data_IF_535506214820
#
_entry.id   IF_535506214820
#
_cell.length_a   1.000
_cell.length_b   1.000
_cell.length_c   1.000
_cell.angle_alpha   90.00
_cell.angle_beta   90.00
_cell.angle_gamma   90.00
#
_symmetry.space_group_name_H-M   'P 1'
#
loop_
_entity.id
_entity.type
_entity.pdbx_description
1 polymer ?
#
# COMPACT_ATOMS: atom_id res chain seq x y z
N UNK A 1 -2.52 -34.40 2.09
CA UNK A 1 -2.20 -32.68 1.79
C UNK A 1 -2.67 -31.65 1.55
N UNK A 2 -4.00 -32.19 1.16
CA UNK A 2 -5.12 -30.95 1.53
C UNK A 2 -5.30 -30.59 3.16
N UNK A 3 -5.28 -31.47 3.90
CA UNK A 3 -5.56 -30.94 5.40
C UNK A 3 -3.92 -29.96 6.19
N UNK A 4 -3.03 -30.65 5.46
CA UNK A 4 -1.90 -30.19 6.27
C UNK A 4 -1.95 -28.57 5.51
N UNK A 5 -2.38 -28.39 4.49
CA UNK A 5 -2.33 -26.69 3.55
C UNK A 5 -3.29 -25.98 4.50
N UNK A 6 -4.76 -26.74 5.10
CA UNK A 6 -5.63 -25.71 6.05
C UNK A 6 -5.55 -26.04 6.90
N UNK A 7 -4.57 -26.75 7.72
CA UNK A 7 -4.18 -26.32 8.94
C UNK A 7 -2.98 -25.25 9.27
N UNK A 8 -2.42 -24.87 7.88
CA UNK A 8 -1.01 -23.56 8.32
C UNK A 8 -2.10 -22.58 7.91
N UNK A 9 -2.87 -22.42 6.85
CA UNK A 9 -3.80 -21.34 6.69
C UNK A 9 -4.44 -20.76 8.26
N UNK A 10 -5.09 -21.53 8.96
CA UNK A 10 -6.00 -21.49 9.97
C UNK A 10 -4.08 -21.20 11.60
N UNK A 11 -3.83 -21.33 11.64
CA UNK A 11 -2.79 -21.00 12.46
C UNK A 11 -2.11 -19.77 11.77
N UNK A 12 -2.09 -19.49 10.43
CA UNK A 12 -1.70 -18.03 9.66
C UNK A 12 -2.59 -16.70 10.65
N UNK A 13 -4.01 -17.71 9.96
CA UNK A 13 -5.20 -16.49 10.63
C UNK A 13 -5.12 -16.05 11.98
N UNK A 14 -5.16 -17.12 12.70
CA UNK A 14 -4.79 -17.08 14.00
C UNK A 14 -3.80 -16.19 14.53
N UNK A 15 -2.74 -16.26 14.17
CA UNK A 15 -1.23 -15.30 14.85
C UNK A 15 -2.06 -13.87 14.40
N UNK A 16 -2.46 -13.63 12.98
CA UNK A 16 -2.69 -12.50 12.42
C UNK A 16 -3.76 -11.75 13.38
N UNK A 17 -4.39 -12.79 13.95
CA UNK A 17 -5.98 -12.21 14.75
C UNK A 17 -5.24 -11.97 16.00
N UNK A 18 -4.29 -13.00 16.74
CA UNK A 18 -3.64 -12.24 18.15
C UNK A 18 -2.94 -11.11 18.28
N UNK A 19 -2.19 -10.98 16.97
CA UNK A 19 -1.50 -9.66 16.74
C UNK A 19 -2.19 -8.25 16.21
N UNK A 20 -3.09 -8.75 15.88
CA UNK A 20 -3.96 -7.61 15.83
C UNK A 20 -4.46 -7.29 17.33
N UNK A 21 -5.29 -8.04 18.28
CA UNK A 21 -5.60 -7.75 19.00
C UNK A 21 -4.73 -6.94 20.02
N UNK A 22 -3.44 -7.04 19.84
CA UNK A 22 -2.61 -6.17 20.87
C UNK A 22 -2.04 -5.04 20.38
N UNK A 23 -2.47 -4.94 19.19
CA UNK A 23 -2.33 -3.65 17.94
C UNK A 23 -3.47 -2.47 18.54
N UNK A 24 -5.02 -3.05 18.28
CA UNK A 24 -6.04 -2.74 18.86
C UNK A 24 -6.06 -1.96 20.81
N UNK A 25 -5.40 -2.98 21.52
CA UNK A 25 -5.22 -3.32 22.68
C UNK A 25 -4.65 -1.94 23.31
N UNK A 26 -3.86 -1.70 22.65
CA UNK A 26 -2.29 -0.53 22.59
C UNK A 26 -2.90 0.86 21.89
N UNK A 27 -4.31 1.02 21.06
CA UNK A 27 -4.17 1.85 20.44
C UNK A 27 -5.82 2.34 20.52
N UNK A 28 -6.86 1.55 21.05
CA UNK A 28 -8.22 1.80 21.57
C UNK A 28 -8.54 3.53 22.19
N UNK A 29 -7.16 3.51 23.59
CA UNK A 29 -7.45 4.92 24.18
C UNK A 29 -7.50 5.94 23.59
N UNK A 30 -6.83 5.85 22.12
CA UNK A 30 -7.04 7.38 21.08
C UNK A 30 -7.97 7.77 21.01
N UNK A 31 -8.46 8.99 20.73
CA UNK A 31 -9.58 9.43 19.97
C UNK A 31 -9.64 8.92 18.17
N UNK A 32 -10.73 8.52 18.06
CA UNK A 32 -10.61 8.27 16.71
C UNK A 32 -9.61 7.21 15.91
N UNK A 33 -9.51 6.04 16.93
CA UNK A 33 -8.38 5.22 17.20
C UNK A 33 -8.22 4.27 15.44
N UNK A 34 -9.45 4.02 14.72
CA UNK A 34 -9.92 3.15 13.55
C UNK A 34 -8.39 3.09 12.92
N UNK A 35 -8.34 4.60 12.13
CA UNK A 35 -7.30 4.76 11.43
C UNK A 35 -5.95 4.51 11.79
N UNK A 36 -5.53 4.75 13.19
CA UNK A 36 -4.29 4.41 13.53
C UNK A 36 -4.07 2.89 13.78
N UNK A 37 -4.90 2.06 13.75
CA UNK A 37 -5.25 0.92 14.07
C UNK A 37 -4.73 0.59 12.80
N UNK A 38 -5.55 0.73 11.79
CA UNK A 38 -5.16 0.41 10.46
C UNK A 38 -3.87 0.80 9.63
N UNK A 39 -3.74 1.60 10.29
CA UNK A 39 -1.61 1.92 9.67
C UNK A 39 -0.86 0.96 10.28
N UNK A 40 -0.83 0.78 11.71
CA UNK A 40 -0.09 -0.09 12.58
C UNK A 40 -0.47 -1.60 12.24
N UNK A 41 -1.43 -1.81 11.59
CA UNK A 41 -1.72 -3.20 10.82
C UNK A 41 -0.86 -3.17 9.59
N UNK A 42 -1.19 -2.25 9.24
CA UNK A 42 -0.44 -2.10 7.48
C UNK A 42 0.77 -2.15 7.65
N UNK A 43 1.63 -1.56 8.73
CA UNK A 43 3.02 -1.24 8.76
C UNK A 43 3.37 -3.10 9.38
N UNK A 44 2.91 -3.66 10.30
CA UNK A 44 3.37 -4.79 10.32
C UNK A 44 3.50 -5.80 9.71
N UNK A 45 2.13 -6.03 8.83
CA UNK A 45 1.96 -7.05 8.04
C UNK A 45 2.08 -6.73 6.31
N UNK A 46 2.14 -5.53 5.95
CA UNK A 46 2.27 -5.10 4.67
C UNK A 46 1.19 -4.41 3.66
N UNK A 47 -0.11 -5.05 4.17
CA UNK A 47 -1.50 -5.01 3.88
C UNK A 47 -2.38 -4.95 5.09
N UNK A 48 -3.85 -4.69 5.06
CA UNK A 48 -4.48 -5.10 6.18
C UNK A 48 -5.49 -6.23 5.73
N UNK A 49 -4.80 -7.50 6.40
CA UNK A 49 -5.62 -8.84 6.04
C UNK A 49 -7.02 -8.86 6.68
N UNK A 50 -7.94 -9.84 5.54
CA UNK A 50 -8.92 -9.97 6.05
C UNK A 50 -9.53 -11.17 7.17
N UNK A 51 -8.36 -11.74 8.27
CA UNK A 51 -8.50 -11.68 9.52
C UNK A 51 -8.44 -11.27 10.32
N UNK A 52 -7.51 -9.84 10.10
CA UNK A 52 -7.08 -8.85 10.82
C UNK A 52 -9.00 -8.42 11.37
N UNK A 53 -10.03 -7.75 10.42
CA UNK A 53 -10.99 -7.46 10.35
C UNK A 53 -12.46 -7.56 11.58
N UNK A 54 -12.38 -8.79 11.82
CA UNK A 54 -12.99 -9.19 12.89
C UNK A 54 -12.52 -8.46 14.16
N UNK A 55 -11.25 -8.60 14.74
CA UNK A 55 -10.63 -8.53 15.85
C UNK A 55 -10.79 -6.81 16.31
N UNK A 56 -10.47 -6.18 14.65
CA UNK A 56 -10.79 -4.69 15.01
C UNK A 56 -12.33 -3.86 15.54
N UNK A 57 -13.15 -5.05 14.90
CA UNK A 57 -14.45 -4.69 14.71
C UNK A 57 -14.91 -4.60 16.03
N UNK A 58 -14.46 -5.79 16.51
CA UNK A 58 -14.57 -6.39 18.72
C UNK A 58 -14.22 -5.33 19.39
N UNK A 59 -13.18 -5.02 19.25
CA UNK A 59 -12.34 -4.71 20.08
C UNK A 59 -12.51 -2.90 20.12
N UNK A 60 -13.15 -2.11 19.16
CA UNK A 60 -13.88 -0.96 18.62
C UNK A 60 -15.50 -0.84 19.05
N UNK A 61 -15.59 -1.90 19.10
CA UNK A 61 -17.36 -2.13 18.79
C UNK A 61 -17.74 -1.14 17.84
N UNK A 62 -17.37 -2.06 16.12
CA UNK A 62 -18.03 -1.72 15.58
C UNK A 62 -18.38 -2.81 14.58
N UNK A 63 -19.60 -2.80 13.27
CA UNK A 63 -19.57 -3.89 12.37
C UNK A 63 -17.89 -4.15 11.68
N UNK A 64 -18.08 -5.53 10.85
CA UNK A 64 -17.09 -5.78 10.14
C UNK A 64 -17.29 -4.80 9.01
N UNK A 65 -18.24 -4.75 8.22
CA UNK A 65 -18.90 -3.85 7.55
C UNK A 65 -18.92 -2.01 7.38
N UNK A 66 -18.12 -2.28 8.50
CA UNK A 66 -17.83 -0.27 8.83
C UNK A 66 -16.41 -0.55 8.58
N UNK A 67 -15.82 -1.34 9.49
CA UNK A 67 -14.78 -1.56 9.52
C UNK A 67 -13.85 -1.65 7.63
N UNK A 68 -14.69 -2.91 7.16
CA UNK A 68 -13.85 -3.06 5.24
C UNK A 68 -14.21 -1.76 4.82
N UNK A 69 -15.21 -0.98 5.29
CA UNK A 69 -15.76 0.20 4.18
C UNK A 69 -14.68 1.27 4.72
N UNK A 70 -14.35 1.49 5.91
CA UNK A 70 -12.92 2.53 5.81
C UNK A 70 -11.59 1.98 5.08
N UNK A 71 -11.38 0.68 5.39
CA UNK A 71 -9.95 -0.41 4.49
C UNK A 71 -10.43 0.00 2.78
N UNK A 72 -11.55 -0.12 2.30
CA UNK A 72 -11.97 -0.33 0.82
C UNK A 72 -11.51 1.67 0.43
N UNK A 73 -11.79 2.69 1.29
CA UNK A 73 -12.15 3.83 1.01
C UNK A 73 -10.79 4.65 0.78
N UNK A 74 -10.07 4.30 1.56
CA UNK A 74 -8.70 5.07 1.93
C UNK A 74 -7.68 3.69 0.89
N UNK A 75 -7.64 4.10 -0.43
CA UNK A 75 -6.58 3.54 -1.82
C UNK A 75 -5.41 3.17 -0.53
N UNK A 76 -4.63 4.03 0.47
CA UNK A 76 -3.42 3.50 0.72
C UNK A 76 -3.68 2.50 1.31
N UNK A 77 -4.53 2.25 1.94
CA UNK A 77 -4.65 0.50 2.73
C UNK A 77 -5.01 -0.27 1.27
N UNK A 78 -3.93 -1.78 1.48
CA UNK A 78 -3.86 -2.28 0.83
C UNK A 78 -4.66 -3.70 1.22
N UNK A 79 -5.31 -4.27 0.45
CA UNK A 79 -5.93 -5.97 1.21
C UNK A 79 -5.30 -6.63 0.61
N UNK A 80 -4.25 -6.58 -0.35
CA UNK A 80 -3.44 -8.03 -1.10
C UNK A 80 -1.56 -7.40 -0.37
N UNK A 81 -0.29 -8.14 -0.36
CA UNK A 81 0.62 -7.81 -0.16
C UNK A 81 1.44 -7.09 -1.26
N UNK A 82 2.39 -5.71 -1.03
CA UNK A 82 2.45 -5.25 -2.21
C UNK A 82 3.74 -6.05 -2.76
N UNK A 83 4.23 -5.39 -3.78
CA UNK A 83 5.93 -6.54 -4.16
C UNK A 83 6.60 -5.47 -3.32
N UNK A 84 8.68 -6.14 -3.29
CA UNK A 84 9.31 -5.76 -2.30
C UNK A 84 9.83 -4.25 -2.45
N UNK A 85 9.31 -3.36 -3.73
CA UNK A 85 9.26 -2.44 -4.34
C UNK A 85 7.78 -1.57 -4.49
N UNK A 86 7.44 -0.75 -4.18
CA UNK A 86 6.72 0.26 -4.01
C UNK A 86 7.08 1.66 -4.61
N UNK A 87 6.48 1.74 -5.96
CA UNK A 87 6.07 3.19 -6.58
C UNK A 87 4.97 4.02 -6.46
N UNK A 88 5.42 5.03 -5.98
CA UNK A 88 4.03 5.70 -5.85
C UNK A 88 4.44 6.87 -6.95
N UNK A 89 3.77 7.28 -7.93
CA UNK A 89 3.96 8.42 -8.64
C UNK A 89 2.75 9.34 -8.51
N UNK A 90 3.22 11.08 -8.35
CA UNK A 90 2.40 11.91 -8.58
C UNK A 90 1.37 12.40 -9.68
N UNK A 91 0.41 12.56 -9.45
CA UNK A 91 -0.61 12.39 -10.49
C UNK A 91 -1.22 13.84 -10.06
N UNK A 92 -0.45 14.62 -9.50
CA UNK A 92 -1.42 16.40 -8.89
C UNK A 92 -1.24 17.20 -10.51
N UNK A 93 -1.76 18.00 -10.21
CA UNK A 93 -2.11 19.61 -11.29
C UNK A 93 -0.26 19.73 -11.22
N UNK A 94 0.52 20.27 -10.31
CA UNK A 94 1.85 20.73 -10.96
C UNK A 94 2.26 19.45 -11.07
N UNK A 95 2.33 18.19 -11.57
CA UNK A 95 3.30 17.18 -12.23
C UNK A 95 2.91 17.01 -12.92
N UNK A 96 1.15 16.65 -13.65
CA UNK A 96 0.87 17.15 -14.85
C UNK A 96 1.10 17.68 -15.60
N UNK A 97 1.24 18.94 -15.16
CA UNK A 97 1.77 20.59 -15.82
C UNK A 97 2.66 20.15 -16.23
N UNK A 98 3.73 19.64 -15.50
CA UNK A 98 5.10 19.45 -16.02
C UNK A 98 5.44 18.21 -16.50
N UNK A 99 4.47 17.60 -17.69
CA UNK A 99 4.61 16.21 -18.71
C UNK A 99 4.33 15.19 -17.25
N UNK A 100 4.18 14.92 -16.68
CA UNK A 100 3.98 13.65 -15.28
C UNK A 100 3.12 12.39 -15.84
N UNK A 101 2.03 12.97 -16.39
CA UNK A 101 0.86 12.14 -17.23
C UNK A 101 1.58 11.05 -18.31
N UNK A 102 2.52 11.40 -18.85
CA UNK A 102 3.74 11.01 -20.20
C UNK A 102 4.74 9.95 -19.76
N UNK A 103 5.24 10.61 -18.58
CA UNK A 103 6.01 9.99 -17.71
C UNK A 103 5.86 8.67 -16.77
N UNK A 104 4.52 8.78 -16.53
CA UNK A 104 3.75 8.15 -15.66
C UNK A 104 3.49 6.90 -16.81
N UNK A 105 2.95 6.88 -18.09
CA UNK A 105 2.45 6.33 -18.84
C UNK A 105 3.53 5.45 -19.30
N UNK A 106 4.95 5.83 -19.50
CA UNK A 106 5.99 5.59 -19.68
C UNK A 106 6.53 4.49 -18.85
N UNK A 107 6.28 4.81 -17.64
CA UNK A 107 7.05 3.95 -16.23
C UNK A 107 5.94 2.89 -16.23
N UNK A 108 4.48 3.02 -16.39
CA UNK A 108 3.88 1.83 -16.77
C UNK A 108 4.12 0.42 -17.67
N UNK A 109 4.66 1.25 -18.83
CA UNK A 109 5.16 0.62 -19.67
C UNK A 109 6.13 -0.05 -19.74
N UNK A 110 6.99 0.58 -19.26
CA UNK A 110 8.20 -0.09 -19.03
C UNK A 110 8.28 -1.66 -17.72
N UNK A 111 6.85 -1.19 -17.08
CA UNK A 111 7.04 -2.14 -16.07
C UNK A 111 6.18 -3.38 -16.65
N UNK A 112 5.36 -2.89 -17.64
CA UNK A 112 4.05 -4.08 -17.90
C UNK A 112 3.09 -4.19 -16.65
N UNK A 113 2.78 -3.36 -16.15
CA UNK A 113 1.75 -3.20 -14.92
C UNK A 113 0.82 -1.23 -15.50
N UNK A 114 -0.28 -2.43 -15.05
CA UNK A 114 -1.50 -1.21 -15.12
C UNK A 114 -1.51 -0.38 -13.54
N UNK A 115 -2.33 0.39 -12.69
CA UNK A 115 -2.62 1.27 -11.62
C UNK A 115 -2.74 0.23 -10.74
N UNK A 116 -2.13 0.54 -9.37
CA UNK A 116 -2.42 -0.39 -8.44
C UNK A 116 -2.32 -2.15 -8.56
N UNK A 117 -1.43 -2.39 -9.63
CA UNK A 117 -0.67 -3.71 -9.80
C UNK A 117 0.32 -3.67 -9.15
N UNK A 118 0.20 -5.77 -8.56
CA UNK A 118 1.86 -6.16 -8.24
C UNK A 118 2.32 -6.59 -9.50
N UNK A 119 3.95 -6.68 -9.78
CA UNK A 119 4.25 -7.82 -11.32
C UNK A 119 4.26 -9.01 -10.76
N UNK A 120 4.40 -9.97 -11.68
CA UNK A 120 3.86 -11.03 -11.03
C UNK A 120 4.94 -12.21 -10.73
N UNK A 121 6.28 -11.46 -10.27
CA UNK A 121 7.21 -12.00 -9.43
C UNK A 121 7.39 -11.21 -8.18
N UNK A 122 6.64 -10.56 -8.14
CA UNK A 122 6.66 -9.71 -6.30
C UNK A 122 7.20 -8.54 -6.92
N UNK A 123 7.82 -8.05 -7.36
CA UNK A 123 9.11 -7.41 -7.25
C UNK A 123 8.55 -5.81 -7.18
N UNK A 124 7.60 -5.59 -7.78
CA UNK A 124 7.22 -4.20 -7.84
C UNK A 124 5.56 -3.99 -7.81
N UNK A 125 5.43 -2.46 -6.87
CA UNK A 125 3.92 -2.54 -6.68
C UNK A 125 3.85 -0.94 -7.51
N UNK A 126 3.04 -0.57 -8.35
CA UNK A 126 2.99 0.69 -8.66
C UNK A 126 1.31 1.61 -8.33
N UNK A 127 1.39 2.43 -7.48
CA UNK A 127 0.38 3.56 -7.03
C UNK A 127 0.43 4.69 -7.60
N UNK A 128 -0.84 5.27 -7.71
CA UNK A 128 -0.96 6.92 -8.36
C UNK A 128 -1.09 7.85 -6.41
N UNK A 129 -0.36 8.95 -6.68
CA UNK A 129 -0.51 8.98 -4.90
C UNK A 129 -1.01 10.92 -5.62
N UNK A 130 -1.65 11.34 -4.79
CA UNK A 130 -2.25 13.18 -5.94
C UNK A 130 -1.75 13.72 -4.58
N UNK A 131 -0.14 14.10 -4.44
CA UNK A 131 0.50 15.24 -3.79
C UNK A 131 1.82 14.72 -2.89
N UNK A 132 2.67 14.47 -2.98
CA UNK A 132 4.31 14.41 -2.44
C UNK A 132 4.63 15.42 -1.63
N UNK A 133 3.95 17.20 -1.96
CA UNK A 133 4.95 17.67 -1.86
C UNK A 133 5.76 18.92 -2.24
N UNK A 134 6.13 18.21 -2.96
CA UNK A 134 7.16 18.15 -4.13
C UNK A 134 7.04 19.15 -5.28
N UNK A 135 5.92 19.76 -5.24
CA UNK A 135 5.50 20.64 -6.57
C UNK A 135 6.95 21.79 -7.34
N UNK A 136 7.25 22.44 -6.62
CA UNK A 136 8.61 23.02 -6.92
C UNK A 136 9.45 22.04 -7.98
N UNK A 137 9.27 20.41 -7.59
CA UNK A 137 10.44 19.82 -8.22
C UNK A 137 9.30 18.83 -8.87
N UNK A 138 8.23 19.51 -9.33
CA UNK A 138 7.67 18.29 -10.50
C UNK A 138 8.52 18.24 -11.48
N UNK A 139 7.97 17.14 -12.21
CA UNK A 139 7.06 15.47 -11.80
C UNK A 139 8.09 14.96 -10.72
N UNK A 140 7.61 14.40 -10.05
CA UNK A 140 7.79 13.21 -8.98
C UNK A 140 7.30 11.99 -8.63
N UNK A 141 8.19 11.05 -8.13
CA UNK A 141 7.94 10.12 -7.44
C UNK A 141 8.36 9.38 -5.80
N UNK A 142 7.86 8.74 -5.41
CA UNK A 142 8.55 8.11 -4.16
C UNK A 142 8.59 6.35 -4.77
N UNK A 143 9.72 6.00 -3.96
CA UNK A 143 10.37 5.00 -3.68
C UNK A 143 10.68 4.16 -2.58
N UNK A 144 9.93 3.23 -2.09
CA UNK A 144 9.86 2.76 -0.90
C UNK A 144 10.67 3.56 0.67
N UNK A 145 9.00 4.46 -0.13
CA UNK A 145 9.09 6.00 0.87
C UNK A 145 10.71 7.08 1.06
N UNK A 146 11.49 6.97 -0.44
CA UNK A 146 12.05 7.78 -0.98
C UNK A 146 11.38 8.89 -2.02
N UNK A 147 11.57 10.43 -1.63
CA UNK A 147 11.23 10.89 -2.52
C UNK A 147 12.22 11.51 -3.73
N UNK A 148 11.81 11.12 -4.94
CA UNK A 148 12.15 11.99 -6.28
C UNK A 148 11.42 12.90 -6.83
N UNK A 149 12.24 14.24 -7.09
CA UNK A 149 11.61 14.98 -7.93
C UNK A 149 12.39 15.10 -9.12
N UNK A 150 11.81 15.63 -10.07
CA UNK A 150 12.53 16.31 -11.58
C UNK A 150 12.76 15.27 -12.62
N UNK A 151 11.59 14.18 -12.44
CA UNK A 151 11.72 13.05 -13.10
C UNK A 151 11.65 13.71 -14.85
N UNK A 152 12.45 12.48 -15.17
CA UNK A 152 12.74 12.81 -16.47
C UNK A 152 12.80 11.42 -17.13
N UNK A 153 12.60 11.34 -18.21
CA UNK A 153 12.89 10.08 -19.58
C UNK A 153 13.98 8.87 -18.78
N UNK A 154 15.22 9.34 -18.47
CA UNK A 154 16.15 8.55 -17.91
C UNK A 154 15.74 8.29 -16.64
N UNK A 155 15.38 9.33 -15.56
CA UNK A 155 15.29 9.01 -14.82
C UNK A 155 13.85 7.97 -14.40
N UNK A 156 12.76 7.71 -15.60
CA UNK A 156 12.15 6.49 -15.29
C UNK A 156 12.57 5.09 -15.93
N UNK A 157 13.41 5.23 -16.39
CA UNK A 157 13.85 4.21 -17.28
C UNK A 157 14.92 3.65 -16.37
N UNK A 158 15.89 4.20 -15.81
CA UNK A 158 16.82 3.82 -14.51
C UNK A 158 15.99 3.43 -13.06
N UNK A 159 14.79 4.01 -12.86
CA UNK A 159 14.13 3.32 -11.86
C UNK A 159 13.23 2.05 -12.04
N UNK A 160 12.85 1.58 -13.10
CA UNK A 160 12.06 0.44 -14.23
C UNK A 160 13.16 -0.28 -13.53
N UNK A 161 14.61 -0.23 -14.29
CA UNK A 161 15.63 -1.13 -14.23
C UNK A 161 15.88 -1.32 -12.64
N UNK A 162 16.01 -0.19 -11.81
CA UNK A 162 16.67 -0.70 -10.36
C UNK A 162 15.38 -1.39 -9.84
N UNK A 163 14.45 -1.46 -9.31
CA UNK A 163 13.04 -2.16 -9.01
C UNK A 163 12.96 -3.61 -9.26
N UNK A 164 13.83 -3.81 -10.46
CA UNK A 164 13.77 -5.63 -11.12
C UNK A 164 15.08 -6.10 -11.00
N UNK A 165 15.96 -5.55 -10.52
CA UNK A 165 17.27 -6.29 -9.84
C UNK A 165 17.29 -6.55 -8.65
#
# INVERSE_FOLDING_TARGET
MLEEHDMDSRQLDADIAARTEAIVGRLKPLEGPLLPILHDIQAEFGYVPQAALPAIAQGLNLSRAEVHGVVSFYHDYRETPAGRHVIKVCRSEACQSMGGEALADRLLGLLGLDWHETSADGAVTIEPVYCLGLCACAPAAMVDGELIGRLDDEAVADLAKAVRA
#
